data_IF_899379507209
#
_entry.id   IF_899379507209
#
_cell.length_a   1.000
_cell.length_b   1.000
_cell.length_c   1.000
_cell.angle_alpha   90.00
_cell.angle_beta   90.00
_cell.angle_gamma   90.00
#
_symmetry.space_group_name_H-M   'P 1'
#
loop_
_entity.id
_entity.type
_entity.pdbx_description
1 polymer ?
#
# COMPACT_ATOMS: atom_id res chain seq x y z
N UNK A 1 -21.23 56.24 68.48
CA UNK A 1 -22.26 56.98 67.12
C UNK A 1 -21.83 56.13 66.03
N UNK A 2 -23.10 55.54 65.76
CA UNK A 2 -23.63 55.06 64.08
C UNK A 2 -22.88 54.20 63.01
N UNK A 3 -22.56 53.12 63.00
CA UNK A 3 -23.31 52.10 62.77
C UNK A 3 -23.92 52.23 61.04
N UNK A 4 -23.78 51.41 60.23
CA UNK A 4 -24.44 51.08 59.63
C UNK A 4 -23.87 49.63 58.66
N UNK A 5 -25.00 48.63 58.54
CA UNK A 5 -24.68 47.40 58.23
C UNK A 5 -24.58 47.45 56.80
N UNK A 6 -23.92 46.67 55.93
CA UNK A 6 -23.91 46.31 54.52
C UNK A 6 -23.96 44.85 54.33
N UNK A 7 -25.27 44.95 53.45
CA UNK A 7 -26.26 43.20 53.25
C UNK A 7 -25.41 42.54 51.77
N UNK A 8 -24.73 41.74 52.27
CA UNK A 8 -24.50 40.91 50.87
C UNK A 8 -25.26 39.59 50.59
N UNK A 9 -25.41 39.92 48.80
CA UNK A 9 -26.50 39.70 47.68
C UNK A 9 -25.33 38.72 47.34
N UNK A 10 -25.70 37.73 47.48
CA UNK A 10 -25.21 36.30 46.81
C UNK A 10 -25.93 36.05 45.38
N UNK A 11 -25.42 36.62 44.48
CA UNK A 11 -25.70 35.68 43.19
C UNK A 11 -25.13 35.12 42.87
N UNK A 12 -26.33 33.73 42.35
CA UNK A 12 -25.94 32.57 41.96
C UNK A 12 -26.30 32.65 40.63
N UNK A 13 -24.77 32.56 39.95
CA UNK A 13 -24.71 32.53 38.28
C UNK A 13 -24.57 31.10 38.06
N UNK A 14 -25.66 30.50 37.74
CA UNK A 14 -25.83 29.35 36.60
C UNK A 14 -25.01 29.46 35.49
N UNK A 15 -23.38 28.89 35.58
CA UNK A 15 -22.84 28.30 34.95
C UNK A 15 -23.53 27.22 33.96
N UNK A 16 -23.98 27.49 32.73
CA UNK A 16 -24.66 26.59 31.80
C UNK A 16 -23.33 25.98 30.90
N UNK A 17 -22.52 24.70 31.24
CA UNK A 17 -21.85 24.17 30.25
C UNK A 17 -22.38 22.94 28.94
N UNK A 18 -22.75 24.39 28.28
CA UNK A 18 -22.98 23.27 27.29
C UNK A 18 -21.61 22.50 26.92
N UNK A 19 -22.13 21.16 27.25
CA UNK A 19 -20.84 20.40 26.39
C UNK A 19 -21.43 20.83 25.16
N UNK A 20 -19.75 20.82 24.21
CA UNK A 20 -19.47 20.20 23.64
C UNK A 20 -19.06 18.86 23.26
N UNK A 21 -19.78 18.14 22.87
CA UNK A 21 -19.68 16.73 22.56
C UNK A 21 -19.18 16.76 21.21
N UNK A 22 -18.07 16.14 20.99
CA UNK A 22 -17.55 15.80 20.11
C UNK A 22 -17.92 15.71 18.74
N UNK A 23 -17.74 16.03 17.23
CA UNK A 23 -17.75 15.50 16.04
C UNK A 23 -16.65 15.80 15.69
N UNK A 24 -15.27 16.16 16.21
CA UNK A 24 -14.21 16.66 15.57
C UNK A 24 -13.28 15.24 15.36
N UNK A 25 -13.51 13.81 15.77
CA UNK A 25 -12.34 12.75 15.27
C UNK A 25 -12.50 12.07 14.02
N UNK A 26 -13.56 12.59 12.99
CA UNK A 26 -13.53 11.84 12.39
C UNK A 26 -12.88 12.84 10.83
N UNK A 27 -13.00 14.16 11.01
CA UNK A 27 -12.34 14.96 10.21
C UNK A 27 -11.04 15.22 10.85
N UNK A 28 -10.60 15.10 11.56
CA UNK A 28 -8.79 14.88 12.02
C UNK A 28 -7.96 13.93 11.63
N UNK A 29 -9.08 12.63 11.43
CA UNK A 29 -8.40 11.49 10.49
C UNK A 29 -8.55 11.18 9.52
N UNK A 30 -9.48 11.46 8.97
CA UNK A 30 -9.28 12.18 6.94
C UNK A 30 -8.40 13.04 6.94
N UNK A 31 -7.99 13.99 7.34
CA UNK A 31 -7.13 14.85 7.25
C UNK A 31 -5.93 14.32 7.31
N UNK A 32 -5.46 13.35 8.23
CA UNK A 32 -3.71 12.43 8.38
C UNK A 32 -4.18 11.89 7.08
N UNK A 33 -5.00 10.90 6.56
CA UNK A 33 -4.96 10.45 5.26
C UNK A 33 -4.82 10.53 4.38
N UNK A 34 -5.66 11.95 4.20
CA UNK A 34 -5.30 13.20 2.98
C UNK A 34 -3.91 13.47 2.96
N UNK A 35 -2.97 13.68 3.96
CA UNK A 35 -2.05 14.25 4.22
C UNK A 35 -1.01 13.18 3.94
N UNK A 36 -1.13 12.08 4.46
CA UNK A 36 -0.41 10.47 3.94
C UNK A 36 -0.48 10.57 2.29
N UNK A 37 -1.69 10.48 2.11
CA UNK A 37 -2.00 10.31 0.63
C UNK A 37 -0.99 11.21 -0.62
N UNK A 38 -1.20 12.37 -0.22
CA UNK A 38 -0.74 13.94 -0.63
C UNK A 38 1.24 13.53 -1.01
N UNK A 39 1.60 13.18 0.28
CA UNK A 39 3.00 12.43 0.57
C UNK A 39 3.54 11.20 -0.42
N UNK A 40 2.73 10.38 -0.10
CA UNK A 40 3.17 9.27 -1.48
C UNK A 40 2.82 9.46 -2.65
N UNK A 41 2.08 10.05 -2.82
CA UNK A 41 1.71 11.09 -4.58
C UNK A 41 2.91 11.95 -4.52
N UNK A 42 3.52 12.11 -3.91
CA UNK A 42 4.82 13.53 -4.20
C UNK A 42 6.12 12.71 -4.16
N UNK A 43 6.33 11.69 -3.10
CA UNK A 43 7.43 10.68 -3.08
C UNK A 43 7.52 9.55 -4.54
N UNK A 44 5.99 9.03 -4.82
CA UNK A 44 6.33 8.79 -6.55
C UNK A 44 6.74 9.41 -7.32
N UNK A 45 6.34 10.76 -7.06
CA UNK A 45 6.86 11.59 -8.70
C UNK A 45 8.40 12.19 -8.54
N UNK A 46 9.16 12.17 -7.29
CA UNK A 46 10.21 12.25 -7.00
C UNK A 46 11.15 11.50 -6.73
N UNK A 47 11.00 10.44 -6.27
CA UNK A 47 11.45 9.18 -6.06
C UNK A 47 12.20 8.39 -7.32
N UNK A 48 13.20 8.55 -8.15
CA UNK A 48 13.59 7.99 -8.93
C UNK A 48 14.82 6.96 -8.40
N UNK A 49 15.37 6.38 -7.06
CA UNK A 49 16.07 5.52 -6.90
C UNK A 49 15.82 4.31 -7.74
N UNK A 50 16.41 2.96 -7.50
CA UNK A 50 16.64 1.88 -7.90
C UNK A 50 17.26 0.79 -7.08
N UNK A 51 16.36 -0.21 -7.10
CA UNK A 51 16.99 -1.34 -5.65
C UNK A 51 17.25 -2.77 -5.94
N UNK A 52 18.13 -2.96 -5.76
CA UNK A 52 18.16 -4.39 -5.63
C UNK A 52 17.67 -4.87 -4.29
N UNK A 53 17.39 -6.07 -4.35
CA UNK A 53 16.26 -6.88 -3.03
C UNK A 53 16.19 -8.54 -3.80
N UNK A 54 15.85 -9.12 -2.33
CA UNK A 54 15.45 -10.34 -2.82
C UNK A 54 13.75 -10.05 -2.54
N UNK A 55 13.04 -11.39 -2.68
CA UNK A 55 11.79 -11.18 -3.37
C UNK A 55 11.23 -13.16 -3.43
N UNK A 56 10.60 -13.48 -2.44
CA UNK A 56 9.67 -14.57 -1.95
C UNK A 56 8.22 -14.51 -2.61
N UNK A 57 7.86 -14.39 -4.17
CA UNK A 57 6.43 -14.41 -4.12
C UNK A 57 5.73 -15.66 -4.70
N UNK A 58 4.81 -15.81 -3.96
CA UNK A 58 3.99 -17.30 -3.35
C UNK A 58 2.52 -16.74 -3.84
N UNK A 59 2.26 -17.17 -5.71
CA UNK A 59 0.61 -17.49 -5.84
C UNK A 59 0.49 -18.82 -5.92
N UNK A 60 -1.03 -19.48 -6.14
CA UNK A 60 -1.71 -20.67 -5.66
C UNK A 60 -0.49 -21.51 -7.08
N UNK A 61 -0.64 -20.81 -8.53
CA UNK A 61 -0.29 -21.49 -9.92
C UNK A 61 1.35 -21.11 -10.02
N UNK A 62 2.36 -20.15 -9.31
CA UNK A 62 3.21 -19.50 -9.35
C UNK A 62 4.04 -19.50 -7.91
N UNK A 63 5.15 -19.54 -7.80
CA UNK A 63 6.03 -18.93 -6.82
C UNK A 63 7.04 -19.09 -6.90
N UNK A 64 7.74 -18.06 -7.04
CA UNK A 64 9.61 -18.00 -7.42
C UNK A 64 10.15 -17.24 -6.22
N UNK A 65 11.27 -17.51 -6.20
CA UNK A 65 12.18 -16.91 -5.57
C UNK A 65 13.63 -16.53 -6.00
N UNK A 66 13.72 -15.23 -5.81
CA UNK A 66 14.85 -14.54 -6.71
C UNK A 66 15.21 -12.87 -6.54
N UNK A 67 16.23 -12.63 -6.65
CA UNK A 67 16.49 -11.59 -6.76
C UNK A 67 16.31 -10.30 -8.25
N UNK A 68 15.77 -9.30 -7.75
CA UNK A 68 15.08 -8.29 -8.50
C UNK A 68 16.53 -6.76 -8.23
N UNK A 69 16.69 -6.39 -9.62
CA UNK A 69 17.71 -4.96 -9.60
C UNK A 69 16.61 -4.42 -10.57
N UNK A 70 16.17 -3.43 -10.42
CA UNK A 70 15.31 -2.07 -10.70
C UNK A 70 16.21 -1.15 -11.14
N UNK A 71 16.04 -0.96 -12.71
CA UNK A 71 16.42 0.30 -13.86
C UNK A 71 15.06 1.29 -13.97
N UNK A 72 15.65 2.12 -14.43
CA UNK A 72 14.73 2.70 -15.37
C UNK A 72 14.37 2.82 -16.76
N UNK A 73 14.56 1.41 -16.95
CA UNK A 73 13.74 0.92 -18.19
C UNK A 73 13.01 -0.55 -18.09
N UNK A 74 13.30 -1.14 -16.75
CA UNK A 74 12.68 -2.45 -16.30
C UNK A 74 13.44 -2.93 -15.10
N UNK A 75 12.92 -3.96 -14.84
CA UNK A 75 13.71 -5.28 -13.84
C UNK A 75 14.69 -6.16 -14.69
N UNK A 76 15.90 -6.92 -14.20
CA UNK A 76 16.03 -7.94 -14.20
C UNK A 76 15.88 -8.66 -13.06
N UNK A 77 15.76 -10.23 -13.37
CA UNK A 77 15.50 -11.03 -12.72
C UNK A 77 16.14 -12.19 -12.61
N UNK A 78 17.15 -12.80 -11.46
CA UNK A 78 17.88 -13.51 -11.37
C UNK A 78 16.80 -14.85 -10.59
N UNK A 79 16.03 -15.33 -10.86
CA UNK A 79 15.25 -16.45 -10.78
C UNK A 79 16.14 -17.52 -9.91
N UNK A 80 15.87 -17.64 -8.95
CA UNK A 80 16.78 -18.76 -7.93
C UNK A 80 16.06 -19.87 -7.84
N UNK A 81 14.77 -20.28 -7.47
CA UNK A 81 13.79 -21.11 -7.29
C UNK A 81 12.58 -20.58 -7.98
N UNK A 82 11.32 -21.73 -8.53
CA UNK A 82 10.78 -21.66 -9.41
C UNK A 82 9.55 -22.71 -9.02
N UNK A 83 8.30 -22.84 -8.88
CA UNK A 83 7.46 -23.71 -8.03
C UNK A 83 8.24 -24.98 -6.81
N UNK A 84 9.02 -24.59 -6.19
CA UNK A 84 9.86 -25.29 -5.24
C UNK A 84 10.93 -26.04 -6.27
N UNK A 85 11.39 -25.93 -7.45
CA UNK A 85 12.29 -25.77 -8.13
C UNK A 85 13.67 -25.17 -8.43
N UNK A 86 14.80 -25.59 -7.50
CA UNK A 86 16.05 -24.59 -7.76
C UNK A 86 16.25 -24.12 -9.21
N UNK A 87 16.80 -23.54 -9.69
CA UNK A 87 17.25 -23.19 -10.77
C UNK A 87 18.38 -23.15 -11.14
N UNK A 88 19.26 -23.98 -11.87
CA UNK A 88 20.98 -23.93 -11.63
C UNK A 88 21.44 -22.29 -12.30
N UNK A 89 22.46 -22.12 -12.08
CA UNK A 89 23.29 -20.45 -12.07
C UNK A 89 23.71 -20.21 -13.67
N UNK A 90 23.76 -21.31 -14.42
CA UNK A 90 23.66 -21.58 -15.92
C UNK A 90 22.52 -21.09 -16.52
N UNK A 91 20.94 -21.85 -16.12
CA UNK A 91 20.23 -21.01 -16.52
C UNK A 91 19.68 -19.76 -16.11
N UNK A 92 19.87 -19.63 -14.59
CA UNK A 92 19.68 -18.00 -14.25
C UNK A 92 20.07 -16.89 -15.17
N UNK A 93 21.65 -17.26 -15.64
CA UNK A 93 22.43 -16.48 -16.66
C UNK A 93 21.35 -16.40 -18.12
N UNK A 94 21.40 -17.58 -18.08
CA UNK A 94 20.80 -17.54 -19.79
C UNK A 94 19.38 -16.96 -19.91
N UNK A 95 18.42 -17.27 -18.53
CA UNK A 95 17.28 -15.99 -18.74
C UNK A 95 17.11 -14.62 -18.42
N UNK A 96 18.22 -14.23 -18.13
CA UNK A 96 19.14 -12.51 -17.88
C UNK A 96 19.50 -11.97 -18.99
N UNK A 97 20.42 -13.10 -19.50
CA UNK A 97 20.75 -12.77 -20.80
C UNK A 97 19.95 -12.73 -21.95
N UNK A 98 18.80 -13.43 -22.05
CA UNK A 98 17.71 -13.32 -22.65
C UNK A 98 16.94 -11.87 -22.94
N UNK A 99 16.65 -11.87 -21.45
CA UNK A 99 15.77 -10.19 -21.09
C UNK A 99 16.65 -9.03 -21.65
N UNK A 100 17.56 -9.13 -21.08
CA UNK A 100 18.42 -8.05 -21.72
C UNK A 100 18.71 -8.16 -22.68
N UNK A 101 18.86 -9.16 -23.90
CA UNK A 101 19.03 -8.75 -25.37
C UNK A 101 17.68 -8.82 -26.09
N UNK A 102 16.67 -8.62 -25.44
CA UNK A 102 14.82 -9.04 -25.92
C UNK A 102 14.12 -7.94 -25.35
N UNK A 103 14.08 -6.57 -26.42
CA UNK A 103 13.64 -5.21 -25.98
C UNK A 103 12.17 -5.38 -26.21
N UNK A 104 11.76 -6.60 -26.95
CA UNK A 104 10.05 -6.94 -26.91
C UNK A 104 9.28 -7.09 -25.22
N UNK A 105 10.16 -8.05 -24.47
CA UNK A 105 10.05 -8.68 -23.37
C UNK A 105 10.07 -6.71 -22.37
N UNK A 106 11.17 -6.33 -22.80
CA UNK A 106 11.27 -5.48 -21.72
C UNK A 106 10.16 -4.22 -21.97
N UNK A 107 10.18 -3.56 -23.15
CA UNK A 107 8.84 -3.00 -23.50
C UNK A 107 7.62 -3.31 -22.93
N UNK A 108 7.44 -4.22 -23.39
CA UNK A 108 5.66 -5.34 -22.37
C UNK A 108 6.09 -5.43 -21.15
N UNK A 109 7.14 -5.67 -20.41
CA UNK A 109 7.55 -5.29 -18.24
C UNK A 109 6.88 -3.70 -18.14
N UNK A 110 7.86 -3.27 -18.80
CA UNK A 110 7.71 -1.26 -18.31
C UNK A 110 6.27 -0.56 -18.69
N UNK A 111 5.64 -1.49 -19.58
CA UNK A 111 4.13 -1.11 -20.05
C UNK A 111 3.34 -1.21 -19.10
N UNK A 112 3.10 -2.76 -18.70
CA UNK A 112 2.94 -3.41 -17.69
C UNK A 112 2.71 -2.86 -16.41
N UNK A 113 3.86 -2.51 -15.90
CA UNK A 113 4.42 -1.69 -14.87
C UNK A 113 3.82 0.01 -14.48
N UNK A 114 3.84 0.18 -15.50
CA UNK A 114 3.60 2.07 -15.91
C UNK A 114 1.87 1.76 -15.83
N UNK A 115 1.12 0.93 -16.31
CA UNK A 115 -0.67 1.16 -16.20
C UNK A 115 -0.67 0.35 -14.47
N UNK A 116 0.06 -0.50 -14.16
CA UNK A 116 -0.16 -1.11 -12.54
C UNK A 116 -0.27 0.07 -12.20
N UNK A 117 1.13 0.75 -11.79
CA UNK A 117 1.76 2.23 -11.01
C UNK A 117 0.20 3.32 -11.54
N UNK A 118 -0.56 3.45 -12.62
CA UNK A 118 -1.25 4.59 -12.93
C UNK A 118 -2.20 4.14 -11.87
N UNK A 119 -2.78 2.69 -12.20
CA UNK A 119 -4.39 2.12 -11.43
C UNK A 119 -3.92 2.15 -9.70
N UNK A 120 -2.77 2.30 -8.82
CA UNK A 120 -2.56 2.50 -7.86
C UNK A 120 -2.52 3.49 -7.67
N UNK A 121 -1.89 4.89 -8.25
CA UNK A 121 -2.09 6.09 -8.35
C UNK A 121 -3.28 6.45 -8.31
N UNK A 122 -4.49 6.00 -8.97
CA UNK A 122 -5.56 6.47 -9.34
C UNK A 122 -6.73 6.04 -7.71
N UNK A 123 -6.52 4.90 -7.49
CA UNK A 123 -6.86 4.00 -5.97
C UNK A 123 -6.25 5.46 -4.86
N UNK A 124 -5.13 5.25 -4.67
CA UNK A 124 -4.52 5.75 -3.22
C UNK A 124 -5.51 7.03 -3.43
N UNK A 125 -5.37 7.96 -4.32
CA UNK A 125 -6.10 9.28 -4.35
C UNK A 125 -7.63 9.36 -4.08
N UNK A 126 -8.55 8.06 -3.86
CA UNK A 126 -9.79 7.67 -3.67
C UNK A 126 -9.73 7.45 -2.04
N UNK A 127 -9.02 6.97 -1.62
CA UNK A 127 -8.60 6.83 -0.11
C UNK A 127 -9.41 7.45 0.94
N UNK A 128 -9.23 8.85 1.01
CA UNK A 128 -9.51 9.76 1.78
C UNK A 128 -11.29 10.16 1.90
N UNK A 129 -11.62 10.12 0.46
CA UNK A 129 -13.55 9.72 0.60
C UNK A 129 -13.82 8.38 0.26
N UNK A 130 -13.45 7.68 0.24
CA UNK A 130 -13.99 6.32 0.03
C UNK A 130 -14.07 5.61 1.25
N UNK A 131 -14.03 5.85 2.52
CA UNK A 131 -13.80 5.87 3.61
C UNK A 131 -14.37 6.66 4.93
N UNK A 132 -15.00 6.10 5.93
CA UNK A 132 -15.09 7.16 7.03
C UNK A 132 -14.47 6.19 7.30
N UNK A 133 -13.24 7.29 8.60
CA UNK A 133 -11.98 7.26 9.21
C UNK A 133 -12.01 7.42 10.42
N UNK A 134 -11.77 6.62 11.60
CA UNK A 134 -11.48 6.96 13.20
C UNK A 134 -10.62 6.53 13.54
N UNK A 135 -9.56 7.84 13.94
CA UNK A 135 -8.65 7.55 14.81
C UNK A 135 -8.80 6.67 16.32
N UNK A 136 -8.00 5.82 16.30
CA UNK A 136 -7.92 4.41 16.93
C UNK A 136 -6.83 4.36 18.01
N UNK A 137 -5.62 5.08 17.64
CA UNK A 137 -4.65 5.28 18.87
C UNK A 137 -3.03 5.49 18.04
N UNK A 138 -2.01 5.34 18.72
CA UNK A 138 -0.73 5.71 18.33
C UNK A 138 -0.27 4.52 18.90
N UNK A 139 0.83 3.88 18.08
CA UNK A 139 1.72 2.89 18.49
C UNK A 139 3.08 3.19 18.26
N UNK A 140 4.30 3.02 18.67
CA UNK A 140 5.84 3.76 18.39
C UNK A 140 6.02 4.01 16.82
N UNK A 141 5.45 5.37 17.43
CA UNK A 141 5.45 6.41 16.68
C UNK A 141 4.69 6.65 15.06
N UNK A 142 3.62 6.07 15.16
CA UNK A 142 2.09 5.38 13.87
C UNK A 142 1.40 5.66 14.67
N UNK A 143 0.31 6.38 13.66
CA UNK A 143 -0.89 6.60 14.04
C UNK A 143 -1.98 5.82 13.43
N UNK A 144 -2.63 5.46 14.17
CA UNK A 144 -3.46 4.16 13.63
C UNK A 144 -4.92 4.77 13.15
N UNK A 145 -5.24 4.09 12.46
CA UNK A 145 -6.40 4.77 12.01
C UNK A 145 -7.56 3.66 11.25
N UNK A 146 -8.60 3.63 11.96
CA UNK A 146 -9.50 2.80 11.26
C UNK A 146 -10.41 3.18 10.14
N UNK A 147 -10.89 2.09 8.91
CA UNK A 147 -11.67 2.64 7.66
C UNK A 147 -12.68 1.48 7.92
N UNK A 148 -14.08 2.15 7.25
CA UNK A 148 -15.49 1.78 7.31
C UNK A 148 -15.78 2.14 5.43
N UNK A 149 -16.42 1.46 4.52
CA UNK A 149 -16.81 2.20 3.48
C UNK A 149 -18.13 3.28 4.03
N UNK A 150 -17.35 4.23 3.15
CA UNK A 150 -18.53 5.44 3.37
C UNK A 150 -19.53 5.35 2.48
N UNK A 151 -20.61 5.42 2.97
CA UNK A 151 -21.83 5.05 1.83
C UNK A 151 -22.45 6.06 1.20
N UNK A 152 -21.35 7.19 1.16
CA UNK A 152 -21.87 8.71 0.51
C UNK A 152 -20.81 8.30 -0.76
N UNK A 153 -20.19 7.33 -0.94
CA UNK A 153 -19.00 7.43 -1.52
C UNK A 153 -19.54 6.72 -3.12
N UNK A 154 -19.25 7.50 -4.19
CA UNK A 154 -19.99 6.37 -5.42
C UNK A 154 -18.78 6.37 -6.53
N UNK A 155 -17.90 5.01 -6.53
CA UNK A 155 -16.97 4.62 -7.11
C UNK A 155 -17.15 5.44 -8.44
N UNK A 156 -15.82 5.74 -9.41
CA UNK A 156 -15.74 6.20 -10.24
C UNK A 156 -15.52 4.78 -11.38
N UNK A 157 -15.32 3.80 -11.05
CA UNK A 157 -15.11 2.93 -11.79
C UNK A 157 -14.97 1.62 -11.28
N UNK A 158 -15.18 0.16 -11.58
CA UNK A 158 -15.10 -0.99 -11.59
C UNK A 158 -14.28 -1.39 -9.77
N UNK A 159 -13.11 -0.92 -10.04
CA UNK A 159 -11.55 -1.35 -9.33
C UNK A 159 -12.24 -0.53 -8.08
N UNK A 160 -12.69 0.92 -8.17
CA UNK A 160 -12.97 1.53 -6.63
C UNK A 160 -14.02 0.56 -6.05
N UNK A 161 -14.68 -0.12 -7.07
CA UNK A 161 -16.43 -0.26 -6.42
C UNK A 161 -15.20 -1.59 -5.04
N UNK A 162 -14.45 -1.99 -4.97
CA UNK A 162 -13.92 -2.94 -4.13
C UNK A 162 -14.21 -1.90 -2.48
N UNK A 163 -14.45 -0.78 -2.51
CA UNK A 163 -13.77 0.20 -1.22
C UNK A 163 -15.13 0.29 -0.62
N UNK A 164 -16.75 -0.14 -1.43
CA UNK A 164 -17.75 -0.38 -0.56
C UNK A 164 -17.81 -1.37 0.36
N UNK A 165 -16.35 -2.43 -0.17
CA UNK A 165 -16.81 -3.80 0.53
C UNK A 165 -15.33 -3.62 1.60
N UNK A 166 -15.00 -2.92 1.44
CA UNK A 166 -13.57 -3.02 2.63
C UNK A 166 -13.65 -2.71 4.06
N UNK A 167 -12.97 -2.77 4.84
CA UNK A 167 -13.15 -2.97 5.99
C UNK A 167 -11.29 -2.89 6.97
N UNK A 168 -11.06 -2.22 7.58
CA UNK A 168 -9.58 -2.08 8.17
C UNK A 168 -9.17 -1.39 8.91
N UNK A 169 -7.58 -1.25 8.54
CA UNK A 169 -7.26 -0.36 9.38
C UNK A 169 -5.61 -0.01 8.87
N UNK A 170 -5.47 1.21 8.85
CA UNK A 170 -4.47 2.19 8.12
C UNK A 170 -3.35 2.10 9.00
N UNK A 171 -2.05 2.45 9.17
CA UNK A 171 -1.07 2.49 9.85
C UNK A 171 -0.29 4.29 9.19
N UNK A 172 -0.01 5.20 9.95
CA UNK A 172 0.82 6.66 9.23
C UNK A 172 1.75 6.45 10.09
N UNK A 173 3.08 6.39 9.67
CA UNK A 173 4.50 7.03 10.11
C UNK A 173 4.29 8.24 10.51
N UNK A 174 3.85 9.03 12.16
CA UNK A 174 3.84 10.56 12.42
C UNK A 174 5.22 11.49 11.99
N UNK A 175 6.11 10.90 11.44
CA UNK A 175 7.66 11.47 11.70
C UNK A 175 7.54 11.57 9.90
N UNK A 176 6.96 11.31 9.32
CA UNK A 176 7.16 10.93 8.03
C UNK A 176 6.02 11.28 6.81
N UNK A 177 4.73 10.95 7.73
CA UNK A 177 3.22 11.03 7.51
C UNK A 177 3.06 10.19 5.58
N UNK A 178 3.52 8.66 6.45
CA UNK A 178 3.52 7.62 4.94
C UNK A 178 3.12 6.90 5.71
N UNK A 179 2.52 6.50 4.73
CA UNK A 179 1.31 4.96 5.31
C UNK A 179 2.41 3.82 5.21
N UNK A 180 2.34 3.38 6.42
CA UNK A 180 3.49 1.94 6.65
C UNK A 180 2.42 1.27 6.55
N UNK A 181 1.29 0.53 6.97
CA UNK A 181 0.29 -0.50 5.91
C UNK A 181 -0.92 -0.18 6.16
N UNK A 182 -1.66 -1.04 5.48
CA UNK A 182 -3.46 -1.17 5.10
C UNK A 182 -3.58 -2.44 5.18
N UNK A 183 -4.32 -2.97 6.41
CA UNK A 183 -4.89 -4.23 6.53
C UNK A 183 -6.22 -4.59 6.58
N UNK A 184 -6.79 -4.92 6.06
CA UNK A 184 -8.52 -5.51 5.97
C UNK A 184 -8.89 -6.80 5.60
N UNK A 185 -9.90 -6.40 5.41
CA UNK A 185 -11.08 -7.54 4.92
C UNK A 185 -12.20 -6.97 4.23
N UNK A 186 -12.96 -8.21 3.17
CA UNK A 186 -13.90 -7.65 2.19
C UNK A 186 -15.24 -7.89 3.51
N UNK A 187 -16.16 -7.21 3.77
CA UNK A 187 -17.14 -7.59 4.72
C UNK A 187 -18.51 -7.87 3.97
N UNK A 188 -18.34 -8.09 2.87
CA UNK A 188 -19.66 -8.42 1.78
C UNK A 188 -19.04 -8.85 0.62
N UNK A 189 -19.68 -9.67 -0.29
CA UNK A 189 -19.28 -10.46 -1.62
C UNK A 189 -19.52 -8.55 -2.50
N UNK A 190 -18.63 -8.45 -3.35
CA UNK A 190 -18.41 -7.42 -4.10
C UNK A 190 -18.50 -8.17 -5.73
N UNK A 191 -19.70 -7.88 -6.66
CA UNK A 191 -19.85 -8.33 -7.56
C UNK A 191 -19.49 -7.49 -8.97
N UNK A 192 -19.42 -8.15 -10.17
CA UNK A 192 -18.29 -6.90 -10.81
C UNK A 192 -19.40 -7.91 -12.35
N UNK A 193 -20.13 -7.43 -12.76
CA UNK A 193 -20.98 -6.92 -14.31
C UNK A 193 -21.85 -7.91 -13.47
N UNK A 194 -22.98 -7.56 -12.94
CA UNK A 194 -23.97 -8.75 -11.80
C UNK A 194 -23.74 -10.08 -11.58
N UNK A 195 -21.96 -10.34 -11.22
CA UNK A 195 -21.67 -11.73 -10.98
C UNK A 195 -21.01 -12.21 -12.22
N UNK A 196 -21.13 -11.90 -13.43
CA UNK A 196 -20.86 -12.94 -14.40
C UNK A 196 -19.56 -12.84 -14.73
N UNK A 197 -19.04 -11.55 -14.46
CA UNK A 197 -17.42 -10.60 -15.21
C UNK A 197 -16.38 -11.54 -14.04
N UNK A 198 -17.06 -11.18 -12.75
CA UNK A 198 -15.98 -11.46 -11.10
C UNK A 198 -17.10 -11.56 -10.29
N UNK A 199 -17.09 -12.10 -9.04
CA UNK A 199 -17.21 -11.80 -7.72
C UNK A 199 -16.06 -12.49 -6.56
N UNK A 200 -15.67 -11.13 -5.58
CA UNK A 200 -14.93 -11.00 -4.57
C UNK A 200 -16.21 -11.82 -3.81
N UNK A 201 -15.37 -12.34 -2.53
CA UNK A 201 -16.24 -13.09 -1.80
C UNK A 201 -16.23 -12.42 -0.37
N UNK A 202 -17.36 -12.36 0.30
CA UNK A 202 -17.09 -11.53 2.10
C UNK A 202 -15.97 -12.39 2.79
N UNK A 203 -14.76 -12.29 3.75
CA UNK A 203 -13.96 -12.21 4.97
C UNK A 203 -12.37 -12.47 3.92
N UNK A 204 -12.78 -12.17 2.31
CA UNK A 204 -10.94 -12.32 1.94
C UNK A 204 -10.47 -11.13 2.46
N UNK A 205 -8.80 -11.46 3.00
CA UNK A 205 -8.33 -10.45 3.56
C UNK A 205 -6.94 -9.90 2.81
N UNK A 206 -6.61 -8.65 3.03
CA UNK A 206 -5.23 -7.86 2.63
C UNK A 206 -4.60 -7.57 3.54
N UNK A 207 -2.98 -7.29 3.27
CA UNK A 207 -2.07 -6.84 4.65
C UNK A 207 -1.30 -6.84 3.58
N UNK A 208 -0.95 -5.20 3.82
CA UNK A 208 0.05 -4.62 2.87
C UNK A 208 1.21 -3.79 4.10
N UNK A 209 2.54 -3.88 4.15
CA UNK A 209 3.34 -3.42 4.84
C UNK A 209 4.37 -2.81 3.90
N UNK A 210 4.61 -1.56 4.10
CA UNK A 210 5.79 -0.62 3.63
C UNK A 210 6.89 -0.78 4.61
N UNK A 211 8.39 -0.68 4.34
CA UNK A 211 9.13 0.05 5.03
C UNK A 211 10.18 0.93 4.98
N UNK A 212 10.22 1.69 5.82
CA UNK A 212 11.90 2.38 5.22
C UNK A 212 13.07 1.68 4.53
N UNK A 213 13.29 1.60 3.56
CA UNK A 213 14.63 1.03 3.08
C UNK A 213 15.87 2.06 2.71
N UNK A 214 15.79 3.48 2.94
CA UNK A 214 16.82 4.01 2.66
C UNK A 214 16.73 5.04 3.19
N UNK A 215 16.96 6.67 3.05
CA UNK A 215 16.39 8.04 3.48
C UNK A 215 15.67 8.42 2.87
N UNK A 216 14.42 8.17 3.82
CA UNK A 216 13.12 8.80 2.99
C UNK A 216 12.08 7.98 1.92
N UNK A 217 12.91 7.00 1.50
CA UNK A 217 12.35 5.83 0.90
C UNK A 217 11.47 4.69 1.40
N UNK A 218 10.64 4.82 1.06
CA UNK A 218 9.53 3.30 1.62
C UNK A 218 9.15 2.54 0.37
N UNK A 219 9.46 1.05 1.16
CA UNK A 219 8.67 0.16 -0.40
C UNK A 219 8.11 -0.87 0.02
N UNK A 220 7.05 -1.40 -0.62
CA UNK A 220 6.58 -2.77 0.52
C UNK A 220 7.02 -3.62 0.21
N UNK A 221 6.96 -4.44 1.42
CA UNK A 221 8.30 -5.11 2.15
C UNK A 221 7.53 -6.52 2.50
N UNK A 222 6.27 -6.35 2.62
CA UNK A 222 5.38 -7.39 2.80
C UNK A 222 3.49 -7.26 1.68
N UNK A 223 3.41 -8.02 1.45
CA UNK A 223 2.15 -8.10 0.63
C UNK A 223 1.34 -9.44 0.93
N UNK A 224 0.51 -9.85 1.78
CA UNK A 224 -0.47 -11.19 1.53
C UNK A 224 -2.40 -10.46 1.04
N UNK A 225 -2.63 -11.31 0.53
CA UNK A 225 -3.44 -10.63 -0.24
C UNK A 225 -4.50 -12.59 -0.05
N UNK A 226 -5.54 -12.52 0.42
CA UNK A 226 -6.19 -13.81 0.43
C UNK A 226 -7.83 -13.95 0.32
N UNK A 227 -8.52 -13.13 -1.07
CA UNK A 227 -9.49 -12.71 -1.52
C UNK A 227 -10.14 -14.06 -2.27
N UNK A 228 -10.88 -14.97 -1.75
CA UNK A 228 -11.57 -15.63 -3.08
C UNK A 228 -12.21 -15.50 -3.51
N UNK A 229 -12.75 -16.11 -4.86
CA UNK A 229 -12.98 -15.32 -6.31
C UNK A 229 -12.92 -15.60 -7.36
N UNK A 230 -13.53 -14.94 -8.22
CA UNK A 230 -12.93 -15.07 -9.94
C UNK A 230 -12.88 -13.63 -10.04
N UNK A 231 -11.74 -12.94 -9.96
CA UNK A 231 -10.66 -11.97 -10.32
C UNK A 231 -10.54 -11.55 -11.87
N UNK A 232 -11.25 -11.88 -13.01
CA UNK A 232 -10.83 -11.50 -14.15
C UNK A 232 -10.16 -9.77 -14.54
N UNK A 233 -10.50 -8.97 -13.50
CA UNK A 233 -10.68 -7.33 -13.84
C UNK A 233 -8.89 -7.07 -12.64
N UNK A 234 -8.78 -7.88 -11.91
CA UNK A 234 -7.31 -7.62 -11.16
C UNK A 234 -6.42 -8.20 -11.39
N UNK A 235 -6.00 -8.33 -12.38
CA UNK A 235 -4.66 -8.48 -13.50
C UNK A 235 -3.15 -8.60 -12.36
N UNK A 236 -3.12 -7.49 -11.58
CA UNK A 236 -2.12 -7.09 -10.93
C UNK A 236 -2.41 -7.51 -9.43
N UNK A 237 -3.46 -7.98 -8.88
CA UNK A 237 -3.59 -8.55 -7.80
C UNK A 237 -4.10 -10.14 -7.69
N UNK A 238 -3.47 -10.85 -7.59
CA UNK A 238 -4.15 -12.09 -7.20
C UNK A 238 -4.83 -12.48 -6.26
N UNK A 239 -5.85 -13.68 -6.14
CA UNK A 239 -6.63 -14.10 -5.52
C UNK A 239 -6.27 -14.54 -4.03
N UNK A 240 -4.97 -15.20 -4.31
CA UNK A 240 -4.05 -15.58 -3.08
C UNK A 240 -2.75 -15.14 -3.63
N UNK A 241 -1.76 -14.08 -2.51
CA UNK A 241 -1.05 -13.91 -2.90
C UNK A 241 -0.25 -13.62 -1.86
N UNK A 242 0.86 -14.16 -1.29
CA UNK A 242 1.88 -13.62 -0.24
C UNK A 242 3.68 -13.77 -1.24
N UNK A 243 3.86 -12.33 -0.66
CA UNK A 243 4.90 -12.06 -1.17
C UNK A 243 5.45 -11.02 -0.06
N UNK A 244 7.05 -11.37 -0.42
CA UNK A 244 7.90 -11.03 0.75
C UNK A 244 9.01 -10.24 0.25
N UNK A 245 9.90 -8.98 0.81
CA UNK A 245 10.86 -8.73 -0.08
C UNK A 245 11.09 -7.89 1.09
N UNK A 246 12.98 -8.08 1.18
CA UNK A 246 14.00 -8.23 1.91
C UNK A 246 15.53 -7.47 1.33
N UNK A 247 16.55 -7.45 2.03
CA UNK A 247 17.91 -7.00 1.47
C UNK A 247 17.82 -6.17 0.48
N UNK A 248 17.46 -4.99 0.90
CA UNK A 248 17.40 -4.15 0.29
C UNK A 248 18.55 -3.33 0.02
N UNK A 249 19.49 -2.94 -0.81
CA UNK A 249 20.51 -2.11 -1.65
C UNK A 249 20.24 -1.48 -2.94
N UNK A 250 20.33 0.42 -2.67
CA UNK A 250 20.21 1.04 -3.43
C UNK A 250 21.43 0.89 -4.48
N UNK A 251 20.93 0.78 -6.08
CA UNK A 251 21.46 0.82 -6.99
C UNK A 251 21.78 2.75 -7.68
N UNK A 252 23.11 2.49 -8.18
CA UNK A 252 23.16 3.80 -9.52
C UNK A 252 21.96 4.23 -9.78
N UNK A 253 21.82 5.44 -9.98
CA UNK A 253 20.04 5.57 -11.04
C UNK A 253 20.21 5.44 -12.07
N UNK A 254 21.52 5.41 -12.90
CA UNK A 254 21.42 5.21 -13.88
C UNK A 254 21.82 4.03 -14.69
N UNK A 255 21.65 3.11 -13.76
CA UNK A 255 21.97 1.83 -14.03
C UNK A 255 21.51 1.09 -15.11
N UNK A 256 22.24 0.08 -16.25
CA UNK A 256 22.31 -0.05 -17.20
C UNK A 256 20.99 -1.81 -16.77
N UNK A 257 20.74 -2.12 -17.90
CA UNK A 257 20.21 -4.33 -17.72
C UNK A 257 21.65 -4.82 -17.65
N UNK A 258 22.44 -4.32 -18.45
CA UNK A 258 23.76 -4.94 -18.28
C UNK A 258 24.60 -4.84 -16.58
N UNK A 259 24.78 -3.59 -16.26
CA UNK A 259 25.56 -3.57 -14.89
C UNK A 259 24.14 -3.78 -13.96
N UNK A 260 23.12 -4.17 -14.11
CA UNK A 260 22.24 -5.17 -13.03
C UNK A 260 22.21 -6.38 -13.13
N UNK A 261 22.53 -6.79 -13.99
CA UNK A 261 22.92 -8.26 -14.50
C UNK A 261 24.45 -8.54 -13.68
N UNK A 262 24.86 -7.91 -13.81
CA UNK A 262 26.55 -8.05 -13.05
C UNK A 262 26.51 -7.65 -12.05
N UNK A 263 25.64 -6.97 -11.27
CA UNK A 263 25.04 -7.32 -9.75
C UNK A 263 24.14 -7.79 -9.22
N UNK A 264 23.53 -8.74 -9.88
CA UNK A 264 22.93 -9.60 -9.68
C UNK A 264 23.41 -10.90 -9.43
N UNK A 265 24.55 -10.87 -10.44
CA UNK A 265 25.63 -12.39 -10.15
C UNK A 265 26.56 -12.11 -8.83
N UNK A 266 26.64 -10.92 -8.40
CA UNK A 266 27.40 -10.86 -6.97
C UNK A 266 26.83 -11.25 -6.07
N UNK A 267 25.21 -11.40 -5.96
CA UNK A 267 24.60 -11.89 -4.79
C UNK A 267 25.02 -13.61 -4.35
N UNK A 268 25.07 -13.58 -3.45
CA UNK A 268 25.56 -15.00 -2.86
C UNK A 268 23.72 -15.84 -2.45
N UNK A 269 24.27 -16.93 -2.95
CA UNK A 269 22.74 -17.72 -2.17
C UNK A 269 22.76 -17.89 -1.13
#
# INVERSE_FOLDING_TARGET
MTGKATRWYWLVGCVVFLGWCGVAHGEDARQIVQQAVNTELAADRNDHSHWLYFEDDRKPENSVKQWVAETAKGDVHRVEEENGRKIPAPEQRKRMDRFVQDSGAQAKQKSSGQHDDRQATELLKLLPNAFVWTHTGNHDGNTVLHFKPNAKFHPPDREASVFAAMEGDMTVNDAEHRIASLKGHLIHDVKFGFGLLATLKAGGTFDVERRMVGKSVWQITETHVHIRGHALLFKSISEQEDDAKWNFHQLPDDISFQQAEDELLKQNN
#
